data_IF_871286298783
#
_entry.id   IF_871286298783
#
_cell.length_a   1.000
_cell.length_b   1.000
_cell.length_c   1.000
_cell.angle_alpha   90.00
_cell.angle_beta   90.00
_cell.angle_gamma   90.00
#
_symmetry.space_group_name_H-M   'P 1'
#
loop_
_entity.id
_entity.type
_entity.pdbx_description
1 polymer ?
#
# COMPACT_ATOMS: atom_id res chain seq x y z
N UNK A 1 -41.13 1.40 -14.30
CA UNK A 1 -39.51 0.61 -13.89
C UNK A 1 -38.97 1.36 -12.75
N UNK A 2 -38.96 1.16 -11.90
CA UNK A 2 -37.88 1.86 -10.86
C UNK A 2 -36.80 1.80 -10.93
N UNK A 3 -36.43 3.39 -10.83
CA UNK A 3 -34.96 3.51 -10.90
C UNK A 3 -34.55 3.03 -9.51
N UNK A 4 -33.52 1.68 -9.25
CA UNK A 4 -33.43 0.90 -8.54
C UNK A 4 -31.44 1.82 -7.95
N UNK A 5 -32.06 2.45 -6.93
CA UNK A 5 -30.91 3.34 -6.35
C UNK A 5 -29.69 2.27 -6.09
N UNK A 6 -28.85 2.19 -7.19
CA UNK A 6 -27.48 1.47 -6.52
C UNK A 6 -27.86 1.78 -5.01
N UNK A 7 -28.08 1.11 -4.21
CA UNK A 7 -27.12 0.93 -3.12
C UNK A 7 -26.30 0.10 -2.89
N UNK A 8 -24.88 1.11 -3.32
CA UNK A 8 -23.61 0.42 -3.18
C UNK A 8 -23.23 0.55 -1.96
N UNK A 9 -22.86 -0.80 -1.82
CA UNK A 9 -22.86 -1.20 -0.44
C UNK A 9 -21.30 -0.94 0.10
N UNK A 10 -20.82 -0.96 1.49
CA UNK A 10 -19.50 -0.97 2.04
C UNK A 10 -19.62 -1.59 3.35
N UNK A 11 -18.27 -2.58 3.62
CA UNK A 11 -17.76 -2.64 5.18
C UNK A 11 -17.99 -1.90 6.26
N UNK A 12 -18.44 -1.95 7.17
CA UNK A 12 -18.43 -1.20 8.33
C UNK A 12 -17.69 -1.72 9.69
N UNK A 13 -16.89 -1.07 10.02
CA UNK A 13 -16.09 -1.71 11.29
C UNK A 13 -16.66 -0.87 12.61
N UNK A 14 -17.13 -1.46 13.10
CA UNK A 14 -17.76 -0.51 14.58
C UNK A 14 -16.20 -0.15 15.67
N UNK A 15 -15.72 0.60 16.27
CA UNK A 15 -15.06 0.76 17.59
C UNK A 15 -15.54 0.26 18.99
N UNK A 16 -14.55 -0.23 19.89
CA UNK A 16 -14.76 -0.93 20.49
C UNK A 16 -13.20 0.21 22.08
N UNK A 17 -13.54 -0.06 23.23
CA UNK A 17 -12.33 0.34 23.91
C UNK A 17 -11.68 -1.23 24.06
N UNK A 18 -10.47 -1.63 24.07
CA UNK A 18 -9.76 -2.58 24.65
C UNK A 18 -8.83 -2.25 25.52
N UNK A 19 -9.57 -2.82 26.77
CA UNK A 19 -9.23 -2.35 28.29
C UNK A 19 -7.66 -3.07 28.24
N UNK A 20 -7.28 -3.88 27.49
CA UNK A 20 -6.10 -4.43 27.59
C UNK A 20 -4.79 -3.81 27.36
N UNK A 21 -5.45 -3.35 25.67
CA UNK A 21 -4.77 -2.30 24.86
C UNK A 21 -4.45 -0.85 25.74
N UNK A 22 -5.53 -0.42 26.59
CA UNK A 22 -5.80 0.99 26.88
C UNK A 22 -6.13 1.94 25.35
N UNK A 23 -6.63 1.41 24.66
CA UNK A 23 -6.85 2.08 23.67
C UNK A 23 -7.91 1.59 22.22
N UNK A 24 -8.63 2.48 21.91
CA UNK A 24 -9.77 2.06 20.73
C UNK A 24 -9.40 1.39 19.76
N UNK A 25 -9.90 0.61 19.61
CA UNK A 25 -10.16 -0.74 18.35
C UNK A 25 -10.93 -0.74 17.45
N UNK A 26 -10.95 -1.45 16.04
CA UNK A 26 -11.87 -1.43 15.22
C UNK A 26 -12.48 -3.27 15.46
N UNK A 27 -13.60 -3.28 15.84
CA UNK A 27 -14.01 -5.28 15.18
C UNK A 27 -13.48 -5.63 14.45
N UNK A 28 -13.49 -6.55 14.47
CA UNK A 28 -12.70 -7.72 13.92
C UNK A 28 -14.37 -8.29 12.55
N UNK A 29 -15.42 -8.36 13.52
CA UNK A 29 -16.35 -8.38 12.89
C UNK A 29 -17.37 -7.63 11.42
N UNK A 30 -17.17 -7.13 10.59
CA UNK A 30 -17.48 -6.43 9.58
C UNK A 30 -19.00 -6.28 9.35
N UNK A 31 -19.87 -4.76 9.87
CA UNK A 31 -21.39 -4.87 9.05
C UNK A 31 -21.14 -4.63 7.38
N UNK A 32 -21.76 -5.33 6.67
CA UNK A 32 -22.18 -4.54 5.61
C UNK A 32 -23.32 -3.63 5.03
N UNK A 33 -22.99 -2.78 4.79
CA UNK A 33 -24.47 -1.22 5.21
C UNK A 33 -24.12 -0.50 4.03
N UNK A 34 -25.34 0.05 3.60
CA UNK A 34 -25.44 0.88 2.19
C UNK A 34 -24.57 2.27 2.71
N UNK A 35 -23.31 2.31 1.46
CA UNK A 35 -22.82 3.79 2.07
C UNK A 35 -23.99 5.16 1.99
N UNK A 36 -24.71 5.19 1.45
CA UNK A 36 -26.08 5.83 1.46
C UNK A 36 -26.55 6.48 2.63
N UNK A 37 -26.76 4.74 3.41
CA UNK A 37 -27.94 4.96 4.75
C UNK A 37 -26.53 5.72 6.30
N UNK A 38 -25.44 5.22 5.90
CA UNK A 38 -24.27 6.23 6.82
C UNK A 38 -24.31 7.62 6.62
N UNK A 39 -24.54 7.99 5.36
CA UNK A 39 -24.54 9.90 4.98
C UNK A 39 -25.44 10.03 5.38
N UNK A 40 -27.10 9.55 4.79
CA UNK A 40 -28.36 10.04 5.13
C UNK A 40 -28.70 9.66 6.67
N UNK A 41 -28.68 9.04 7.73
CA UNK A 41 -29.12 8.34 8.36
C UNK A 41 -27.91 8.16 9.58
N UNK A 42 -27.17 9.20 10.15
CA UNK A 42 -25.59 8.92 10.52
C UNK A 42 -26.33 8.70 11.78
N UNK A 43 -25.36 7.64 12.57
CA UNK A 43 -25.37 7.47 14.05
C UNK A 43 -25.31 8.81 14.73
N UNK A 44 -26.47 9.14 15.80
CA UNK A 44 -26.35 10.63 16.80
C UNK A 44 -24.94 10.31 17.28
N UNK A 45 -23.94 9.45 17.75
CA UNK A 45 -23.09 9.18 18.69
C UNK A 45 -21.76 9.59 17.67
N UNK A 46 -22.04 8.71 16.69
CA UNK A 46 -20.77 9.17 15.78
C UNK A 46 -20.59 10.89 15.39
N UNK A 47 -21.97 11.41 15.11
CA UNK A 47 -21.74 12.58 14.82
C UNK A 47 -21.19 13.73 15.78
N UNK A 48 -21.89 13.56 16.67
CA UNK A 48 -21.34 13.81 17.92
C UNK A 48 -19.70 13.89 18.23
N UNK A 49 -19.34 12.47 18.28
CA UNK A 49 -17.88 12.20 18.25
C UNK A 49 -16.82 13.22 17.43
N UNK A 50 -17.49 13.09 15.93
CA UNK A 50 -16.66 13.99 14.81
C UNK A 50 -16.72 15.05 15.18
N UNK A 51 -18.03 15.96 15.56
CA UNK A 51 -17.72 17.24 16.08
C UNK A 51 -16.62 17.28 17.48
N UNK A 52 -16.87 16.57 18.13
CA UNK A 52 -15.79 16.89 19.78
C UNK A 52 -14.44 16.59 18.48
N UNK A 53 -14.38 15.75 17.94
CA UNK A 53 -12.80 15.51 17.40
C UNK A 53 -12.16 16.93 16.42
N UNK A 54 -13.07 17.67 15.99
CA UNK A 54 -12.78 18.39 14.80
C UNK A 54 -13.07 20.05 15.75
N UNK A 55 -13.87 20.41 17.11
CA UNK A 55 -13.75 21.39 17.77
C UNK A 55 -12.09 21.34 18.58
N UNK A 56 -11.44 20.20 18.78
CA UNK A 56 -9.80 19.88 19.41
C UNK A 56 -9.09 20.92 18.40
N UNK A 57 -7.98 21.05 19.04
CA UNK A 57 -6.51 21.81 18.34
C UNK A 57 -6.43 20.95 17.33
N UNK A 58 -5.49 21.04 15.66
CA UNK A 58 -6.18 20.00 15.01
C UNK A 58 -4.22 19.58 15.28
N UNK A 59 -4.22 18.60 15.11
CA UNK A 59 -2.93 17.52 15.13
C UNK A 59 -2.69 17.38 17.03
N UNK A 60 -3.43 18.08 17.53
CA UNK A 60 -3.41 17.82 18.88
C UNK A 60 -3.41 16.59 19.45
N UNK A 61 -2.65 16.01 20.61
CA UNK A 61 -2.24 14.63 20.98
C UNK A 61 -3.86 14.12 21.60
N UNK A 62 -4.62 15.23 22.29
CA UNK A 62 -6.18 14.93 22.09
C UNK A 62 -7.00 14.50 21.19
N UNK A 63 -6.74 15.13 20.28
CA UNK A 63 -7.35 14.78 18.91
C UNK A 63 -6.72 13.32 18.13
N UNK A 64 -5.91 13.50 18.45
CA UNK A 64 -5.31 12.01 17.84
C UNK A 64 -5.54 11.10 18.40
N UNK A 65 -5.50 11.03 19.77
CA UNK A 65 -5.96 9.68 20.53
C UNK A 65 -7.80 9.51 21.07
N UNK A 66 -8.58 10.67 20.42
CA UNK A 66 -9.99 10.20 20.54
C UNK A 66 -10.64 10.20 18.49
N UNK A 67 -9.27 10.03 17.44
CA UNK A 67 -9.79 9.75 16.06
C UNK A 67 -10.31 8.28 16.23
N UNK A 68 -9.30 7.38 16.53
CA UNK A 68 -9.09 5.63 16.75
C UNK A 68 -10.60 5.66 17.62
N UNK A 69 -11.57 6.20 17.82
CA UNK A 69 -12.79 6.16 18.48
C UNK A 69 -13.95 6.13 17.20
N UNK A 70 -13.53 6.80 16.61
CA UNK A 70 -14.51 6.49 15.57
C UNK A 70 -15.15 5.59 14.35
N UNK A 71 -15.87 5.44 13.62
CA UNK A 71 -16.31 3.59 13.28
C UNK A 71 -15.39 4.19 11.58
N UNK A 72 -14.96 2.72 11.34
CA UNK A 72 -14.08 2.56 10.42
C UNK A 72 -14.86 2.18 8.83
N UNK A 73 -14.99 2.53 7.73
CA UNK A 73 -15.49 1.89 6.85
C UNK A 73 -14.23 1.17 5.08
N UNK A 74 -14.47 0.27 5.00
CA UNK A 74 -13.96 0.19 3.73
C UNK A 74 -14.63 0.27 2.03
N UNK A 75 -14.20 1.22 1.70
CA UNK A 75 -15.25 2.08 0.74
C UNK A 75 -15.59 1.13 -0.18
N UNK A 76 -13.95 0.63 -0.87
CA UNK A 76 -14.16 -0.21 -2.44
C UNK A 76 -14.15 -1.64 -1.89
N UNK A 77 -14.67 -2.08 -0.38
CA UNK A 77 -14.38 -3.77 -0.29
C UNK A 77 -15.69 -3.89 0.82
N UNK A 78 -16.18 -5.21 0.00
CA UNK A 78 -16.98 -5.74 0.91
C UNK A 78 -16.24 -6.81 1.95
N UNK A 79 -15.95 -6.83 3.23
CA UNK A 79 -14.81 -8.00 3.72
C UNK A 79 -15.78 -8.94 4.95
N UNK A 80 -15.76 -10.05 5.13
CA UNK A 80 -16.06 -11.06 6.12
C UNK A 80 -14.91 -11.46 6.74
N UNK A 81 -15.87 -11.85 8.25
CA UNK A 81 -14.74 -12.66 9.39
C UNK A 81 -13.40 -12.10 9.54
N UNK A 82 -13.25 -10.69 9.05
CA UNK A 82 -11.80 -10.63 9.54
C UNK A 82 -11.93 -8.52 8.65
N UNK A 83 -10.56 -8.40 8.80
CA UNK A 83 -9.86 -7.26 7.77
C UNK A 83 -8.72 -6.91 7.63
N UNK A 84 -8.85 -6.47 6.54
CA UNK A 84 -7.64 -6.33 5.33
C UNK A 84 -7.93 -7.20 3.75
N UNK A 85 -7.45 -6.87 3.03
CA UNK A 85 -7.24 -7.58 1.77
C UNK A 85 -7.30 -9.24 1.86
N UNK A 86 -7.00 -10.20 2.99
CA UNK A 86 -6.90 -11.67 3.16
C UNK A 86 -8.63 -11.65 3.17
N UNK A 87 -9.36 -10.65 3.61
CA UNK A 87 -11.07 -11.25 3.65
C UNK A 87 -11.41 -9.73 2.76
N UNK A 88 -11.22 -10.03 2.01
CA UNK A 88 -12.21 -8.86 0.81
C UNK A 88 -12.61 -10.15 -0.34
N UNK A 89 -14.22 -9.97 -0.07
CA UNK A 89 -14.97 -11.25 -0.79
C UNK A 89 -15.86 -10.55 -2.12
N UNK A 90 -15.82 -9.39 -2.28
CA UNK A 90 -16.49 -8.23 -3.61
C UNK A 90 -15.90 -6.71 -3.44
N UNK A 91 -15.56 -6.36 -4.35
CA UNK A 91 -15.14 -5.09 -4.19
C UNK A 91 -16.96 -3.86 -4.67
N UNK A 92 -17.11 -3.13 -4.03
CA UNK A 92 -18.07 -2.20 -4.08
C UNK A 92 -18.34 -1.74 -5.63
N UNK A 93 -17.74 -1.68 -5.99
CA UNK A 93 -17.56 -0.41 -7.21
C UNK A 93 -16.93 1.22 -7.16
N UNK A 94 -17.07 1.26 -5.96
CA UNK A 94 -16.43 2.33 -5.66
C UNK A 94 -14.64 2.64 -5.45
N UNK A 95 -13.72 3.59 -5.62
CA UNK A 95 -12.88 3.82 -5.27
C UNK A 95 -13.18 5.48 -4.28
N UNK A 96 -12.23 5.12 -3.30
CA UNK A 96 -12.01 6.33 -2.40
C UNK A 96 -10.90 7.49 -2.35
N UNK A 97 -10.70 8.76 -2.70
CA UNK A 97 -9.80 9.62 -2.46
C UNK A 97 -9.37 10.53 -1.17
N UNK A 98 -8.34 10.56 -0.60
CA UNK A 98 -8.28 11.72 0.51
C UNK A 98 -7.31 12.74 -0.14
N UNK A 99 -7.99 14.11 0.51
CA UNK A 99 -6.65 15.14 0.48
C UNK A 99 -6.35 15.96 1.61
N UNK A 100 -4.86 15.48 2.19
CA UNK A 100 -4.23 16.13 3.31
C UNK A 100 -3.97 17.04 2.84
N UNK A 101 -3.44 17.88 4.43
CA UNK A 101 -2.85 19.10 4.28
C UNK A 101 -3.19 20.12 2.82
N UNK A 102 -4.74 20.46 2.77
CA UNK A 102 -5.59 21.66 2.53
C UNK A 102 -5.93 23.36 3.67
N UNK A 103 -5.57 22.09 4.71
CA UNK A 103 -6.05 24.07 6.03
C UNK A 103 -6.81 24.96 5.41
N UNK A 104 -5.81 25.78 4.67
CA UNK A 104 -6.90 27.11 4.25
C UNK A 104 -7.61 26.88 3.00
N UNK A 105 -6.64 26.13 2.50
CA UNK A 105 -7.11 25.82 0.87
C UNK A 105 -8.23 25.02 0.84
N UNK A 106 -8.87 24.59 2.02
CA UNK A 106 -9.85 23.86 1.89
C UNK A 106 -11.23 23.98 1.34
N UNK A 107 -11.78 24.78 1.44
CA UNK A 107 -12.93 25.62 0.79
C UNK A 107 -13.15 25.39 -0.71
N UNK A 108 -12.45 26.00 -1.38
CA UNK A 108 -11.72 26.14 -2.79
C UNK A 108 -11.09 25.06 -3.27
N UNK A 109 -10.38 24.27 -2.68
CA UNK A 109 -10.44 22.46 -2.94
C UNK A 109 -11.71 22.03 -3.54
N UNK A 110 -12.55 21.95 -2.31
CA UNK A 110 -13.88 21.33 -2.37
C UNK A 110 -15.00 21.73 -3.27
N UNK A 111 -14.61 23.10 -3.90
CA UNK A 111 -15.38 23.75 -5.15
C UNK A 111 -14.56 23.04 -6.51
N UNK A 112 -13.66 22.97 -6.61
CA UNK A 112 -12.94 22.57 -7.45
C UNK A 112 -13.17 20.83 -7.52
N UNK A 113 -13.00 20.04 -6.90
CA UNK A 113 -12.97 18.95 -6.53
C UNK A 113 -14.69 18.41 -6.97
N UNK A 114 -15.59 19.06 -6.36
CA UNK A 114 -16.97 19.51 -7.21
C UNK A 114 -17.10 19.37 -8.45
N UNK A 115 -16.37 19.92 -9.13
CA UNK A 115 -16.42 20.06 -10.56
C UNK A 115 -15.74 18.85 -11.51
N UNK A 116 -15.16 17.87 -10.98
CA UNK A 116 -14.93 16.82 -11.07
C UNK A 116 -15.76 15.66 -11.37
N UNK A 117 -16.49 15.02 -13.07
CA UNK A 117 -17.45 14.55 -13.77
C UNK A 117 -17.66 13.25 -12.92
N UNK A 118 -16.69 12.55 -12.63
CA UNK A 118 -16.67 11.32 -11.68
C UNK A 118 -16.46 11.31 -10.44
N UNK A 119 -16.30 12.41 -9.39
CA UNK A 119 -16.75 12.70 -7.90
C UNK A 119 -18.27 11.93 -7.87
N UNK A 120 -18.60 10.97 -6.88
CA UNK A 120 -19.71 10.78 -6.43
C UNK A 120 -20.10 11.49 -5.21
N UNK A 121 -19.18 11.07 -4.71
CA UNK A 121 -19.17 11.97 -3.06
C UNK A 121 -17.77 12.91 -2.58
N UNK A 122 -18.18 13.69 -1.99
CA UNK A 122 -17.09 14.62 -0.99
C UNK A 122 -17.49 14.88 -0.33
N UNK A 123 -16.73 14.97 0.79
CA UNK A 123 -17.02 15.37 1.94
C UNK A 123 -15.49 15.74 3.09
N UNK A 124 -15.75 16.86 4.31
CA UNK A 124 -14.37 17.21 5.07
C UNK A 124 -13.95 15.90 5.79
N UNK A 125 -12.69 15.74 5.97
CA UNK A 125 -12.36 14.55 6.29
C UNK A 125 -12.58 14.45 7.95
N UNK A 126 -12.19 13.43 8.83
CA UNK A 126 -12.45 13.05 10.04
C UNK A 126 -11.61 14.70 10.92
N UNK A 127 -10.53 15.03 11.12
CA UNK A 127 -10.40 16.00 11.48
C UNK A 127 -10.67 17.59 10.74
N UNK A 128 -11.28 17.50 9.68
CA UNK A 128 -12.39 18.91 8.98
C UNK A 128 -10.82 19.54 8.67
N UNK A 129 -10.16 19.28 7.91
CA UNK A 129 -8.59 19.91 7.44
C UNK A 129 -8.10 19.44 6.33
N UNK A 130 -9.07 18.36 5.84
CA UNK A 130 -8.74 17.51 4.47
C UNK A 130 -9.86 17.56 3.87
N UNK A 131 -10.22 16.80 2.84
CA UNK A 131 -10.92 16.45 1.85
C UNK A 131 -11.28 14.42 1.55
N UNK A 132 -12.42 14.25 1.68
CA UNK A 132 -12.17 12.79 1.16
C UNK A 132 -13.44 12.59 0.53
N UNK A 133 -13.52 11.71 -0.79
CA UNK A 133 -14.62 10.85 -1.85
C UNK A 133 -14.29 9.85 -2.11
N UNK A 134 -15.30 9.59 -2.99
CA UNK A 134 -15.42 8.16 -4.19
C UNK A 134 -15.96 8.88 -5.16
N UNK A 135 -15.05 7.83 -6.14
CA UNK A 135 -15.44 7.93 -7.82
C UNK A 135 -16.43 5.86 -7.47
N UNK A 136 -16.83 6.41 -8.55
CA UNK A 136 -17.39 4.66 -9.30
C UNK A 136 -16.62 4.42 -10.69
N UNK A 137 -16.22 2.96 -10.65
CA UNK A 137 -14.75 2.66 -11.54
C UNK A 137 -15.92 1.50 -12.17
N UNK A 138 -15.07 1.20 -13.37
CA UNK A 138 -15.71 1.18 -14.61
C UNK A 138 -15.14 -0.76 -14.53
N UNK A 139 -14.42 -1.00 -13.99
CA UNK A 139 -13.86 -2.46 -13.62
C UNK A 139 -13.04 -2.61 -12.17
N UNK A 140 -14.04 -3.40 -11.68
CA UNK A 140 -13.40 -3.93 -10.51
C UNK A 140 -12.31 -4.53 -10.09
N UNK A 141 -11.78 -5.86 -10.87
CA UNK A 141 -10.43 -6.14 -10.85
C UNK A 141 -9.19 -5.55 -11.14
N UNK A 142 -9.49 -4.04 -11.93
CA UNK A 142 -8.61 -3.44 -12.45
C UNK A 142 -8.03 -2.32 -11.23
N UNK A 143 -8.66 -2.49 -9.81
CA UNK A 143 -8.70 -1.32 -9.16
C UNK A 143 -7.83 -0.31 -8.66
N UNK A 144 -6.37 -1.29 -9.01
CA UNK A 144 -4.81 0.06 -8.33
C UNK A 144 -4.76 0.64 -9.93
N UNK A 145 -4.95 0.37 -10.91
CA UNK A 145 -4.98 0.61 -12.19
C UNK A 145 -5.61 1.95 -12.50
N UNK A 146 -6.95 1.76 -11.99
CA UNK A 146 -7.68 3.22 -11.55
C UNK A 146 -7.13 3.75 -10.84
N UNK A 147 -7.18 3.37 -9.46
CA UNK A 147 -6.61 4.16 -8.52
C UNK A 147 -4.96 5.17 -9.29
N UNK A 148 -4.08 4.86 -10.05
CA UNK A 148 -3.00 5.10 -10.60
C UNK A 148 -3.62 6.17 -11.29
N UNK A 149 -4.95 5.67 -12.50
CA UNK A 149 -5.07 6.61 -13.53
C UNK A 149 -5.77 8.27 -12.37
N UNK A 150 -6.43 8.02 -11.62
CA UNK A 150 -7.25 8.90 -10.68
C UNK A 150 -6.16 9.52 -9.75
N UNK A 151 -5.20 8.99 -9.38
CA UNK A 151 -3.90 9.77 -8.71
C UNK A 151 -3.10 10.50 -9.83
N UNK A 152 -2.68 10.14 -11.20
CA UNK A 152 -2.57 10.80 -11.76
C UNK A 152 -3.34 11.95 -12.70
N UNK A 153 -4.55 12.05 -12.50
CA UNK A 153 -5.26 12.92 -13.10
C UNK A 153 -5.26 14.28 -12.16
N UNK A 154 -5.64 14.01 -10.62
CA UNK A 154 -5.63 14.84 -9.57
C UNK A 154 -4.41 15.56 -9.90
N UNK A 155 -3.14 15.04 -10.12
CA UNK A 155 -1.92 15.73 -10.26
C UNK A 155 -2.12 16.32 -11.14
N UNK A 156 -1.89 16.53 -12.36
CA UNK A 156 -2.42 16.88 -13.68
C UNK A 156 -3.05 18.16 -12.96
N UNK A 157 -4.00 18.44 -12.16
CA UNK A 157 -4.69 19.28 -11.48
C UNK A 157 -3.88 20.00 -10.45
N UNK A 158 -2.85 19.60 -10.03
CA UNK A 158 -2.06 20.44 -9.10
C UNK A 158 -2.48 20.28 -7.70
N UNK A 159 -3.43 18.65 -7.64
CA UNK A 159 -3.74 18.16 -6.21
C UNK A 159 -3.08 16.80 -6.11
N UNK A 160 -2.47 16.85 -4.80
CA UNK A 160 -1.90 15.27 -4.08
C UNK A 160 -3.27 14.66 -3.17
N UNK A 161 -3.21 13.43 -3.74
CA UNK A 161 -3.79 12.57 -2.61
C UNK A 161 -3.34 11.41 -2.24
N UNK A 162 -3.97 10.87 -0.79
CA UNK A 162 -2.77 9.95 -0.17
C UNK A 162 -3.09 8.96 -1.23
N UNK A 163 -1.93 8.08 -1.27
CA UNK A 163 -1.82 6.64 -1.54
C UNK A 163 -2.52 5.49 -1.17
N UNK A 164 -3.04 5.34 0.19
CA UNK A 164 -3.43 4.36 0.75
C UNK A 164 -4.71 3.42 0.35
N UNK A 165 -5.88 4.51 -0.38
CA UNK A 165 -7.18 3.79 -0.59
C UNK A 165 -6.84 3.53 -2.32
N UNK A 166 -4.90 2.88 -2.77
CA UNK A 166 -4.85 2.22 -4.02
C UNK A 166 -5.45 1.16 -3.25
N UNK A 167 -4.62 0.20 -1.96
CA UNK A 167 -5.29 -0.66 -1.70
C UNK A 167 -7.10 -0.72 -1.16
N UNK A 168 -7.68 -2.19 -2.03
CA UNK A 168 -8.99 -2.03 -2.22
C UNK A 168 -9.24 -2.47 -0.66
N UNK A 169 -8.90 -2.92 0.14
CA UNK A 169 -8.89 -2.97 2.00
C UNK A 169 -8.80 -2.16 2.47
N UNK A 170 -8.29 -0.68 1.89
CA UNK A 170 -8.07 0.63 2.73
C UNK A 170 -9.44 1.04 3.66
N UNK A 171 -8.48 1.04 5.05
CA UNK A 171 -9.62 1.85 5.76
C UNK A 171 -9.67 2.86 6.24
N UNK A 172 -10.48 3.85 5.91
CA UNK A 172 -10.56 5.15 6.80
C UNK A 172 -11.45 5.36 7.53
N UNK A 173 -11.48 6.21 8.69
CA UNK A 173 -12.48 6.45 9.43
C UNK A 173 -13.54 7.33 8.96
N UNK A 174 -14.86 7.00 9.18
CA UNK A 174 -16.03 7.49 8.90
C UNK A 174 -15.95 9.13 9.34
N UNK A 175 -16.53 10.15 8.12
CA UNK A 175 -17.02 11.25 8.70
C UNK A 175 -17.56 12.05 7.20
N UNK A 176 -18.72 12.02 8.19
CA UNK A 176 -20.15 12.52 7.21
C UNK A 176 -20.40 14.10 7.47
N UNK A 177 -20.69 15.04 6.35
CA UNK A 177 -21.31 16.13 6.71
C UNK A 177 -22.45 16.70 6.01
N UNK A 178 -23.39 17.39 6.83
CA UNK A 178 -24.27 17.55 6.42
C UNK A 178 -24.64 18.53 5.07
N UNK A 179 -23.79 19.21 4.49
CA UNK A 179 -23.13 20.16 3.21
C UNK A 179 -22.24 19.21 2.68
N UNK A 180 -22.20 17.97 2.35
CA UNK A 180 -21.42 16.84 1.92
C UNK A 180 -21.92 16.91 0.40
N UNK A 181 -20.81 16.79 -0.35
CA UNK A 181 -21.21 17.12 -1.84
C UNK A 181 -21.74 15.91 -2.47
N UNK A 182 -22.86 15.58 -3.29
CA UNK A 182 -23.44 13.84 -3.84
C UNK A 182 -23.86 14.78 -4.80
N UNK A 183 -23.24 13.70 -6.23
CA UNK A 183 -23.69 13.43 -7.04
C UNK A 183 -23.72 12.02 -7.76
N UNK A 184 -25.60 11.82 -7.83
CA UNK A 184 -26.32 10.74 -8.45
C UNK A 184 -26.16 10.28 -10.13
N UNK A 185 -25.46 11.21 -10.51
CA UNK A 185 -25.10 11.40 -12.10
C UNK A 185 -23.53 11.64 -12.49
N UNK A 186 -23.11 11.09 -11.31
CA UNK A 186 -21.65 11.36 -12.10
C UNK A 186 -21.19 9.79 -12.60
N UNK A 187 -20.06 10.60 -13.67
CA UNK A 187 -19.93 9.45 -14.83
C UNK A 187 -19.00 8.38 -13.99
N UNK A 188 -18.73 7.37 -14.51
CA UNK A 188 -18.16 6.21 -14.12
C UNK A 188 -16.75 6.30 -15.03
N UNK A 189 -15.62 6.52 -13.43
CA UNK A 189 -14.54 6.31 -14.12
C UNK A 189 -13.75 5.32 -14.91
N UNK A 190 -13.34 5.28 -16.18
CA UNK A 190 -12.88 4.13 -16.56
C UNK A 190 -11.58 4.33 -17.08
N UNK A 191 -10.49 5.40 -16.88
CA UNK A 191 -9.42 5.47 -17.24
C UNK A 191 -8.16 3.94 -16.14
N UNK A 192 -7.12 3.41 -16.81
CA UNK A 192 -6.49 2.51 -16.40
C UNK A 192 -5.18 3.48 -16.43
N UNK A 193 -4.47 3.32 -15.84
CA UNK A 193 -2.93 3.30 -15.98
C UNK A 193 -2.25 2.36 -15.25
N UNK A 194 -1.61 1.23 -15.83
CA UNK A 194 -1.05 0.42 -15.78
C UNK A 194 0.26 0.46 -14.59
N UNK A 195 0.71 0.37 -13.52
CA UNK A 195 1.84 0.62 -13.26
C UNK A 195 3.18 0.26 -14.26
N UNK A 196 3.85 1.02 -14.78
CA UNK A 196 5.28 0.70 -15.34
C UNK A 196 5.93 -0.01 -14.26
N UNK A 197 5.66 -1.02 -14.42
CA UNK A 197 7.31 -2.34 -14.25
C UNK A 197 8.01 -1.98 -15.08
N UNK A 198 9.13 -1.41 -14.47
CA UNK A 198 10.09 -0.37 -14.79
C UNK A 198 11.04 -1.70 -15.86
N UNK A 199 10.66 -1.60 -16.65
CA UNK A 199 11.51 -2.55 -18.14
C UNK A 199 12.42 -3.16 -17.23
N UNK A 200 12.68 -4.45 -17.19
CA UNK A 200 13.93 -5.44 -17.02
C UNK A 200 14.95 -4.39 -17.27
N UNK A 201 15.52 -4.05 -16.42
CA UNK A 201 16.57 -2.84 -16.86
C UNK A 201 17.69 -4.36 -17.67
N UNK A 202 18.14 -3.91 -18.65
CA UNK A 202 19.29 -4.90 -18.92
C UNK A 202 20.48 -5.01 -18.05
N UNK A 203 20.99 -5.87 -17.23
CA UNK A 203 21.85 -6.20 -16.33
C UNK A 203 23.17 -5.90 -17.12
N UNK A 204 23.48 -4.95 -16.70
CA UNK A 204 25.17 -5.35 -17.23
C UNK A 204 25.35 -6.43 -16.67
N UNK A 205 25.88 -7.44 -17.44
CA UNK A 205 26.57 -8.84 -17.34
C UNK A 205 27.27 -8.45 -16.00
N UNK A 206 27.65 -8.71 -15.24
CA UNK A 206 29.04 -8.86 -14.25
C UNK A 206 30.01 -9.31 -15.27
N UNK A 207 31.12 -8.59 -15.72
CA UNK A 207 32.22 -9.47 -16.34
C UNK A 207 33.04 -9.90 -16.02
N UNK A 208 32.78 -11.56 -15.67
CA UNK A 208 33.86 -12.28 -15.32
C UNK A 208 34.92 -12.46 -16.45
N UNK A 209 35.86 -12.03 -15.71
CA UNK A 209 37.53 -12.43 -16.41
C UNK A 209 37.93 -13.96 -16.13
N UNK A 210 37.04 -14.78 -16.14
CA UNK A 210 37.14 -16.12 -16.17
C UNK A 210 37.80 -16.99 -17.43
N UNK A 211 39.06 -17.40 -16.46
CA UNK A 211 40.19 -18.41 -17.21
C UNK A 211 39.02 -19.68 -16.81
N UNK A 212 39.10 -20.53 -17.94
CA UNK A 212 38.36 -22.25 -17.78
C UNK A 212 39.20 -22.73 -16.62
N UNK A 213 39.02 -22.92 -15.59
CA UNK A 213 39.78 -24.00 -14.58
C UNK A 213 38.99 -25.05 -14.02
N UNK A 214 39.32 -26.33 -14.09
CA UNK A 214 39.10 -27.67 -13.72
C UNK A 214 39.11 -27.48 -12.53
N UNK A 215 38.19 -26.75 -11.24
CA UNK A 215 38.47 -26.73 -9.99
C UNK A 215 37.19 -27.70 -9.71
N UNK A 216 37.51 -28.77 -8.55
CA UNK A 216 36.51 -29.71 -7.80
C UNK A 216 36.11 -28.71 -6.50
N UNK A 217 35.65 -27.64 -6.21
CA UNK A 217 35.64 -26.94 -5.53
C UNK A 217 33.36 -26.90 -5.18
N UNK A 218 33.79 -27.20 -3.89
CA UNK A 218 32.14 -27.93 -3.44
C UNK A 218 31.13 -26.88 -3.68
N UNK A 219 30.48 -26.71 -4.16
CA UNK A 219 29.11 -25.81 -4.88
C UNK A 219 28.33 -25.51 -3.43
N UNK A 220 28.26 -26.28 -2.56
CA UNK A 220 28.07 -26.25 -1.11
C UNK A 220 27.98 -25.72 -0.47
N UNK A 221 29.97 -25.33 -0.28
CA UNK A 221 30.67 -24.20 0.60
C UNK A 221 30.49 -23.39 -0.35
N UNK A 222 30.54 -22.83 -1.60
CA UNK A 222 30.64 -21.34 -2.17
C UNK A 222 28.96 -20.53 -1.36
N UNK A 223 28.46 -21.90 -1.93
CA UNK A 223 26.61 -20.80 -0.92
C UNK A 223 26.41 -20.82 0.02
N UNK A 224 27.26 -21.88 0.79
CA UNK A 224 27.58 -21.09 2.33
C UNK A 224 28.34 -20.04 2.52
N UNK A 225 29.83 -20.25 1.78
CA UNK A 225 30.17 -18.83 2.42
C UNK A 225 30.07 -17.54 1.91
N UNK A 226 29.37 -17.77 0.86
CA UNK A 226 28.53 -16.45 0.31
C UNK A 226 27.57 -16.14 1.34
N UNK A 227 26.51 -17.13 1.79
CA UNK A 227 25.43 -16.98 3.00
C UNK A 227 25.80 -16.28 4.45
N UNK A 228 27.24 -17.20 4.42
CA UNK A 228 27.80 -16.27 6.26
C UNK A 228 28.10 -14.71 5.87
N UNK A 229 28.73 -14.79 5.00
CA UNK A 229 29.91 -13.54 4.49
C UNK A 229 29.11 -12.29 4.00
N UNK A 230 27.97 -12.59 3.42
CA UNK A 230 27.88 -10.98 2.73
C UNK A 230 27.21 -10.17 3.28
N UNK A 231 28.01 -9.08 3.02
CA UNK A 231 28.13 -7.71 3.31
C UNK A 231 26.86 -7.13 3.41
N UNK A 232 26.63 -5.96 3.93
CA UNK A 232 25.50 -4.88 3.68
C UNK A 232 25.90 -4.76 2.58
N UNK A 233 26.82 -4.03 1.89
CA UNK A 233 27.37 -3.53 0.55
C UNK A 233 26.97 -3.95 -0.38
N UNK A 234 27.56 -5.82 -0.06
CA UNK A 234 27.49 -6.81 -0.67
C UNK A 234 25.41 -6.70 -1.46
N UNK A 235 24.56 -6.77 -0.67
CA UNK A 235 23.45 -6.74 -0.50
C UNK A 235 22.35 -5.33 -1.36
N UNK A 236 23.62 -3.98 -0.79
CA UNK A 236 23.13 -2.84 -1.25
C UNK A 236 23.36 -3.18 -2.62
N UNK A 237 24.65 -3.41 -3.39
CA UNK A 237 24.76 -3.24 -4.56
C UNK A 237 23.93 -4.04 -5.37
N UNK A 238 24.03 -5.74 -5.25
CA UNK A 238 22.64 -6.49 -5.42
C UNK A 238 21.12 -5.82 -5.68
N UNK A 239 20.69 -5.12 -4.73
CA UNK A 239 19.51 -4.74 -4.79
C UNK A 239 19.23 -3.62 -5.58
N UNK A 240 20.83 -2.51 -5.36
CA UNK A 240 20.62 -1.29 -5.98
C UNK A 240 20.46 -1.50 -7.24
N UNK A 241 21.15 -2.67 -8.14
CA UNK A 241 21.31 -2.78 -9.57
C UNK A 241 20.36 -3.48 -9.93
N UNK A 242 19.30 -4.51 -8.99
CA UNK A 242 18.38 -4.61 -9.50
C UNK A 242 16.97 -3.32 -9.62
N UNK A 243 17.37 -2.54 -8.77
CA UNK A 243 16.54 -0.98 -8.87
C UNK A 243 15.62 -1.00 -7.74
N UNK A 244 16.03 -1.14 -6.45
CA UNK A 244 15.92 -1.08 -5.43
C UNK A 244 16.28 0.29 -4.66
N UNK A 245 15.70 1.01 -4.29
CA UNK A 245 16.00 2.28 -3.95
C UNK A 245 16.73 1.90 -2.63
N UNK A 246 17.69 2.43 -2.11
CA UNK A 246 18.06 2.52 -0.61
C UNK A 246 17.36 3.55 0.00
N UNK A 247 16.90 3.59 1.75
CA UNK A 247 15.83 4.39 2.28
C UNK A 247 16.74 4.79 3.58
N UNK A 248 16.96 3.74 4.45
CA UNK A 248 17.74 3.92 5.67
C UNK A 248 18.31 2.73 6.24
N UNK A 249 19.58 2.71 7.31
CA UNK A 249 20.25 1.87 7.97
C UNK A 249 19.52 2.42 9.27
N UNK A 250 19.48 1.50 10.21
CA UNK A 250 18.84 1.26 11.33
C UNK A 250 19.74 0.12 12.22
N UNK A 251 20.65 0.12 13.12
CA UNK A 251 21.47 -0.94 14.04
C UNK A 251 22.14 -1.95 12.47
N UNK A 252 22.07 -2.81 12.62
CA UNK A 252 22.03 -3.95 11.65
C UNK A 252 21.50 -4.18 10.15
N UNK A 253 19.93 -2.95 10.49
CA UNK A 253 18.95 -3.31 9.22
C UNK A 253 19.54 -2.26 8.04
N UNK A 254 18.85 -2.90 7.02
CA UNK A 254 19.29 -1.81 5.35
C UNK A 254 18.40 -1.87 4.92
N UNK A 255 17.44 -0.87 4.95
CA UNK A 255 15.90 -0.70 4.26
C UNK A 255 16.07 -0.13 3.11
N UNK A 256 15.21 -1.17 2.24
CA UNK A 256 14.86 -0.62 1.07
C UNK A 256 13.57 -0.14 0.44
N UNK A 257 13.05 0.21 -0.48
CA UNK A 257 12.26 0.26 -0.86
C UNK A 257 11.69 -0.35 -2.42
N UNK A 258 11.30 -1.23 -2.94
CA UNK A 258 10.71 -2.26 -4.04
C UNK A 258 11.06 -0.98 -5.36
N UNK A 259 11.50 -1.74 -6.63
CA UNK A 259 11.36 -1.18 -7.67
C UNK A 259 10.42 -0.16 -8.12
N UNK A 260 9.91 1.13 -8.68
CA UNK A 260 8.61 2.00 -8.91
C UNK A 260 7.81 2.43 -7.47
N UNK A 261 8.28 2.06 -6.41
CA UNK A 261 7.88 2.80 -5.36
C UNK A 261 8.56 4.36 -4.61
N UNK A 262 7.59 5.13 -4.37
CA UNK A 262 8.53 6.23 -3.73
C UNK A 262 9.10 6.02 -2.41
N UNK A 263 10.33 6.33 -2.67
CA UNK A 263 11.65 6.10 -1.27
C UNK A 263 10.02 6.05 0.02
N UNK A 264 9.33 7.85 -0.14
CA UNK A 264 8.37 8.41 0.86
C UNK A 264 7.46 7.42 1.52
N UNK A 265 6.90 6.78 0.55
CA UNK A 265 5.54 6.04 0.70
C UNK A 265 6.06 4.65 1.49
N UNK A 266 6.89 4.21 2.59
CA UNK A 266 7.37 3.86 3.16
C UNK A 266 7.98 2.78 2.64
N UNK A 267 8.59 1.61 3.35
CA UNK A 267 9.83 0.31 2.98
C UNK A 267 9.34 -0.97 2.57
N UNK A 268 10.28 -1.40 1.89
CA UNK A 268 9.39 -2.80 1.48
C UNK A 268 10.18 -4.17 1.72
N UNK A 269 11.67 -3.99 1.68
CA UNK A 269 12.66 -4.94 2.30
C UNK A 269 13.52 -4.44 3.45
N UNK A 270 13.85 -5.79 4.35
CA UNK A 270 15.17 -5.31 5.08
C UNK A 270 16.11 -5.78 5.33
N UNK A 271 17.34 -5.55 4.73
CA UNK A 271 18.70 -6.77 4.64
C UNK A 271 19.28 -6.58 6.34
N UNK A 272 18.89 -7.94 7.21
CA UNK A 272 19.87 -7.94 8.46
C UNK A 272 21.29 -8.49 8.23
N UNK A 273 21.95 -7.46 8.23
CA UNK A 273 23.72 -8.00 8.10
C UNK A 273 23.21 -9.31 9.27
N UNK A 274 22.98 -8.97 10.63
CA UNK A 274 23.77 -9.98 11.44
C UNK A 274 22.75 -11.29 11.79
N UNK A 275 21.77 -11.30 10.75
CA UNK A 275 20.98 -12.45 10.33
C UNK A 275 21.88 -13.61 8.89
N UNK A 276 21.77 -12.02 8.07
CA UNK A 276 22.56 -12.66 6.85
C UNK A 276 21.00 -12.88 6.06
N UNK A 277 20.20 -12.31 6.46
CA UNK A 277 19.04 -12.63 5.74
C UNK A 277 17.96 -11.46 5.37
N UNK A 278 17.45 -11.55 3.97
CA UNK A 278 16.81 -10.51 3.46
C UNK A 278 15.30 -10.30 3.73
N UNK A 279 14.74 -9.89 4.21
CA UNK A 279 12.83 -10.51 5.01
C UNK A 279 12.12 -8.99 3.84
N UNK A 280 10.51 -9.33 3.44
CA UNK A 280 10.02 -8.25 3.17
C UNK A 280 8.75 -8.60 3.32
N UNK A 281 8.00 -7.21 3.70
CA UNK A 281 7.22 -7.23 4.52
C UNK A 281 5.93 -6.50 3.57
N UNK A 282 6.33 -6.31 2.30
CA UNK A 282 5.22 -5.96 0.98
C UNK A 282 5.10 -7.51 0.45
N UNK A 283 4.04 -7.56 -0.15
CA UNK A 283 3.18 -8.34 -1.14
C UNK A 283 4.22 -8.29 -2.34
N UNK A 284 3.83 -7.12 -2.63
CA UNK A 284 4.41 -6.29 -4.25
C UNK A 284 6.00 -6.39 -4.42
N UNK A 285 6.54 -6.57 -3.33
CA UNK A 285 8.13 -7.14 -3.81
C UNK A 285 8.34 -8.14 -4.92
N UNK A 286 8.86 -7.99 -6.17
CA UNK A 286 9.34 -8.56 -7.21
C UNK A 286 9.84 -10.14 -6.87
N UNK A 287 9.39 -10.86 -8.05
CA UNK A 287 9.63 -12.36 -7.34
C UNK A 287 9.95 -12.92 -6.07
N UNK A 288 8.71 -12.66 -5.04
CA UNK A 288 8.18 -12.79 -3.93
C UNK A 288 8.00 -14.32 -3.67
N UNK A 289 7.57 -14.59 -4.85
CA UNK A 289 7.13 -16.58 -5.65
C UNK A 289 8.25 -17.39 -5.05
N UNK A 290 9.24 -16.86 -5.21
CA UNK A 290 10.59 -17.53 -4.74
C UNK A 290 11.02 -17.29 -3.28
N UNK A 291 10.22 -16.19 -2.48
CA UNK A 291 10.85 -16.63 -1.29
C UNK A 291 10.36 -17.45 -0.22
N UNK A 292 10.71 -17.31 1.24
CA UNK A 292 10.05 -18.20 1.78
C UNK A 292 9.53 -17.67 2.71
N UNK A 293 7.89 -17.80 2.77
CA UNK A 293 6.78 -17.25 3.36
C UNK A 293 7.43 -17.73 5.22
N UNK A 294 7.18 -16.80 5.98
CA UNK A 294 7.38 -16.78 7.51
C UNK A 294 5.73 -16.87 8.21
N UNK A 295 6.13 -17.46 9.06
CA UNK A 295 5.51 -17.70 9.89
C UNK A 295 4.12 -16.01 10.29
N UNK A 296 4.63 -15.30 10.69
CA UNK A 296 4.55 -13.74 11.80
C UNK A 296 4.18 -12.83 10.31
N UNK A 297 3.13 -13.22 8.93
CA UNK A 297 3.15 -12.15 7.95
C UNK A 297 4.19 -11.81 7.19
N UNK A 298 5.25 -12.24 6.88
CA UNK A 298 6.25 -11.90 5.99
C UNK A 298 6.63 -12.87 4.89
N UNK A 299 8.16 -12.18 4.20
CA UNK A 299 8.78 -13.49 3.32
C UNK A 299 10.35 -13.22 3.91
N UNK A 300 11.19 -14.20 3.79
CA UNK A 300 12.58 -14.37 3.72
C UNK A 300 13.31 -14.52 2.55
N UNK A 301 14.38 -14.64 2.52
CA UNK A 301 15.48 -15.35 1.55
C UNK A 301 17.13 -15.07 2.07
N UNK A 302 17.98 -15.82 1.10
CA UNK A 302 19.38 -15.84 1.58
C UNK A 302 20.12 -15.01 1.01
N UNK A 303 20.93 -14.21 0.80
CA UNK A 303 21.71 -13.84 0.27
C UNK A 303 22.12 -14.53 -1.25
N UNK A 304 22.47 -15.68 -1.14
CA UNK A 304 21.79 -16.58 -2.35
C UNK A 304 20.95 -16.31 -3.17
N UNK A 305 19.61 -16.40 -2.75
CA UNK A 305 18.36 -16.28 -3.56
C UNK A 305 18.41 -14.84 -3.82
N UNK A 306 18.68 -13.87 -2.80
CA UNK A 306 18.69 -12.20 -3.20
C UNK A 306 19.87 -12.35 -4.87
N UNK A 307 20.82 -12.79 -4.63
CA UNK A 307 21.89 -12.79 -5.42
C UNK A 307 21.53 -13.05 -6.92
N UNK A 308 20.44 -14.66 -7.23
CA UNK A 308 20.33 -15.05 -8.14
C UNK A 308 18.22 -14.32 -8.24
N UNK A 309 17.58 -13.94 -7.82
CA UNK A 309 16.89 -13.39 -8.38
C UNK A 309 16.84 -12.24 -8.82
N UNK A 310 18.08 -11.27 -7.84
CA UNK A 310 18.23 -9.84 -8.00
C UNK A 310 19.48 -9.31 -8.85
N UNK A 311 20.68 -10.29 -8.37
CA UNK A 311 22.02 -9.79 -9.25
C UNK A 311 22.10 -10.78 -10.69
N UNK A 312 21.39 -12.06 -10.55
CA UNK A 312 21.44 -12.83 -11.89
C UNK A 312 19.68 -12.35 -12.43
N UNK A 313 18.91 -12.36 -12.17
CA UNK A 313 17.83 -11.84 -13.07
C UNK A 313 16.82 -13.28 -12.59
N UNK A 314 17.09 -14.32 -12.20
CA UNK A 314 16.52 -15.85 -12.28
C UNK A 314 17.37 -17.07 -10.95
N UNK A 315 16.23 -18.14 -11.52
CA UNK A 315 16.92 -19.75 -10.67
C UNK A 315 17.09 -20.35 -11.75
N UNK A 316 16.68 -19.94 -12.93
CA UNK A 316 16.83 -21.12 -13.75
C UNK A 316 18.79 -21.94 -14.22
N UNK A 317 19.22 -22.68 -14.40
CA UNK A 317 20.14 -23.49 -14.92
C UNK A 317 21.49 -22.12 -15.06
N UNK A 318 21.00 -21.73 -16.58
CA UNK A 318 22.07 -20.34 -16.63
C UNK A 318 22.36 -19.32 -15.69
N UNK A 319 21.42 -19.23 -14.43
CA UNK A 319 21.52 -17.83 -13.68
C UNK A 319 22.48 -18.60 -12.56
N UNK A 320 22.32 -20.03 -12.59
CA UNK A 320 23.25 -20.90 -11.38
C UNK A 320 24.94 -20.36 -11.85
N UNK A 321 24.97 -20.90 -13.17
CA UNK A 321 26.12 -20.88 -13.68
C UNK A 321 26.95 -19.91 -13.65
N UNK A 322 26.33 -18.36 -13.76
CA UNK A 322 26.77 -17.07 -13.66
C UNK A 322 27.00 -16.88 -12.28
N UNK A 323 26.42 -17.07 -11.37
CA UNK A 323 26.49 -17.27 -9.49
C UNK A 323 27.33 -17.91 -9.34
N UNK A 324 27.80 -18.64 -9.95
CA UNK A 324 28.97 -20.00 -9.74
C UNK A 324 29.79 -19.05 -9.98
N UNK A 325 30.33 -18.93 -11.14
CA UNK A 325 31.18 -17.87 -11.87
C UNK A 325 31.67 -16.72 -11.18
N UNK A 326 31.04 -15.62 -10.57
CA UNK A 326 30.62 -14.71 -9.76
C UNK A 326 31.56 -15.28 -8.64
N UNK A 327 30.81 -15.94 -7.86
CA UNK A 327 31.52 -16.93 -6.27
C UNK A 327 32.25 -17.40 -5.87
N UNK A 328 33.03 -17.68 -7.56
CA UNK A 328 35.02 -18.36 -7.58
C UNK A 328 35.30 -16.76 -7.48
N UNK A 329 34.97 -16.14 -7.94
CA UNK A 329 35.78 -14.60 -8.59
C UNK A 329 35.79 -13.60 -7.15
N UNK A 330 35.33 -13.87 -6.03
CA UNK A 330 34.42 -12.77 -5.06
C UNK A 330 35.38 -13.43 -4.26
#
# INVERSE_FOLDING_TARGET
MEKTLMQSYCSLFKTYYSKKLGRSCFSTKPETVAFSDLIKYPDPEQLALKNKIRSLTYKSDEQSALKPSVWGITPSSIQLKGRGEDFHVLHTGFMAFDIDGLEDDLDKAFEIVKLIPYVTYCSRSIRGKGLWGLFKISDTDSHKEHFNAMEAAFLSMGIKIDPAPRNVASLRFMSFDTDGYYNENAQIFDKKLETVIPPKREFKKYESNGKQGNDNTDVKQLIQGFNSSCTAQDMHDILINFGFNYHSTSGSRYRFTRPGKDTKAGLSVDYHEDRRTLYSFSSEVPLLDKWKAESDKGWSCSPMTALLLYGFGGMEKQHWAQAFNYLKNK
#
